data_IF_687563376489
#
_entry.id   IF_687563376489
#
_cell.length_a   1.000
_cell.length_b   1.000
_cell.length_c   1.000
_cell.angle_alpha   90.00
_cell.angle_beta   90.00
_cell.angle_gamma   90.00
#
_symmetry.space_group_name_H-M   'P 1'
#
loop_
_entity.id
_entity.type
_entity.pdbx_description
1 polymer ?
#
# COMPACT_ATOMS: atom_id res chain seq x y z
N UNK A 1 16.92 -5.33 10.67
CA UNK A 1 16.07 -5.16 12.19
C UNK A 1 15.57 -3.83 11.81
N UNK A 2 16.53 -3.06 11.69
CA UNK A 2 15.68 -1.65 11.53
C UNK A 2 14.87 -0.91 10.58
N UNK A 3 15.67 -1.58 9.20
CA UNK A 3 15.15 -1.52 8.03
C UNK A 3 13.55 -2.09 7.74
N UNK A 4 13.06 -3.15 8.85
CA UNK A 4 12.33 -3.23 8.75
C UNK A 4 11.03 -2.31 9.54
N UNK A 5 11.62 -1.74 10.32
CA UNK A 5 10.54 -0.83 11.31
C UNK A 5 10.08 -0.03 10.55
N UNK A 6 10.77 0.83 9.54
CA UNK A 6 10.35 1.71 8.37
C UNK A 6 9.01 1.11 7.83
N UNK A 7 9.43 0.17 6.99
CA UNK A 7 8.24 -0.64 5.79
C UNK A 7 7.02 -1.37 6.98
N UNK A 8 7.46 -1.53 8.10
CA UNK A 8 6.08 -2.23 9.08
C UNK A 8 5.16 -0.36 9.38
N UNK A 9 6.15 0.60 9.56
CA UNK A 9 5.17 1.21 9.83
C UNK A 9 4.47 2.22 8.01
N UNK A 10 5.40 2.22 7.35
CA UNK A 10 4.62 2.24 6.19
C UNK A 10 3.57 1.06 5.25
N UNK A 11 3.56 -0.14 5.94
CA UNK A 11 2.82 -1.16 5.75
C UNK A 11 1.25 -0.32 7.01
N UNK A 12 1.28 -0.19 8.08
CA UNK A 12 0.23 -0.15 8.96
C UNK A 12 -0.37 1.29 8.09
N UNK A 13 0.28 2.26 7.95
CA UNK A 13 -0.33 3.05 7.67
C UNK A 13 -1.07 3.25 6.51
N UNK A 14 -0.79 2.44 5.09
CA UNK A 14 -1.42 1.76 4.46
C UNK A 14 -2.58 1.20 4.39
N UNK A 15 -2.41 -0.20 5.58
CA UNK A 15 -3.62 -0.69 5.97
C UNK A 15 -4.78 0.17 6.28
N UNK A 16 -4.35 1.09 7.02
CA UNK A 16 -5.34 2.16 7.91
C UNK A 16 -5.97 3.26 6.43
N UNK A 17 -5.86 3.60 5.20
CA UNK A 17 -6.05 3.94 4.64
C UNK A 17 -7.25 3.27 4.14
N UNK A 18 -6.79 2.15 4.01
CA UNK A 18 -7.52 0.85 2.97
C UNK A 18 -8.82 0.62 3.59
N UNK A 19 -8.64 0.82 5.49
CA UNK A 19 -9.74 0.47 5.87
C UNK A 19 -10.69 1.67 6.26
N UNK A 20 -10.21 2.64 6.13
CA UNK A 20 -11.27 4.04 5.82
C UNK A 20 -12.94 3.30 5.18
N UNK A 21 -13.61 3.87 5.60
CA UNK A 21 -15.12 3.79 4.93
C UNK A 21 -15.55 4.54 3.86
N UNK A 22 -14.31 5.68 3.58
CA UNK A 22 -14.66 6.56 2.80
C UNK A 22 -13.59 6.38 1.34
N UNK A 23 -12.51 5.07 1.74
CA UNK A 23 -12.03 4.75 0.57
C UNK A 23 -12.35 4.01 -0.16
N UNK A 24 -11.43 4.42 -1.59
CA UNK A 24 -12.28 4.00 -2.87
C UNK A 24 -10.67 3.18 -3.57
N UNK A 25 -10.52 1.93 -4.11
CA UNK A 25 -9.48 1.58 -4.84
C UNK A 25 -8.80 2.24 -5.61
N UNK A 26 -7.40 2.09 -5.03
CA UNK A 26 -6.61 2.80 -5.91
C UNK A 26 -5.71 2.34 -6.78
N UNK A 27 -4.86 2.84 -7.73
CA UNK A 27 -3.68 2.10 -8.86
C UNK A 27 -2.33 2.05 -7.48
N UNK A 28 -1.41 1.69 -8.03
CA UNK A 28 -0.34 2.09 -7.36
C UNK A 28 -0.05 3.38 -7.59
N UNK A 29 0.31 3.91 -8.56
CA UNK A 29 0.67 5.31 -8.98
C UNK A 29 -0.22 5.62 -7.85
N UNK A 30 -1.54 5.67 -8.28
CA UNK A 30 -2.49 6.67 -7.48
C UNK A 30 -2.29 6.38 -5.83
N UNK A 31 -1.87 5.47 -5.32
CA UNK A 31 -1.01 5.39 -4.14
C UNK A 31 0.25 5.89 -3.55
N UNK A 32 1.26 6.65 -4.75
CA UNK A 32 2.16 6.99 -4.59
C UNK A 32 2.23 8.10 -4.30
N UNK A 33 0.82 8.79 -5.25
CA UNK A 33 0.39 10.78 -4.97
C UNK A 33 0.68 10.40 -4.05
N UNK A 34 -1.09 9.61 -3.15
CA UNK A 34 -1.08 10.06 -1.93
C UNK A 34 -0.15 10.00 -0.80
N UNK A 35 0.58 9.08 -0.60
CA UNK A 35 1.32 8.81 0.51
C UNK A 35 3.02 10.03 -0.01
N UNK A 36 2.54 10.81 -0.94
CA UNK A 36 4.53 11.48 -1.60
C UNK A 36 5.19 10.08 -1.78
N UNK A 37 5.24 9.31 -1.74
CA UNK A 37 6.31 8.43 -2.01
C UNK A 37 6.90 8.33 -3.56
N UNK A 38 8.48 8.58 -3.45
CA UNK A 38 9.08 9.16 -4.93
C UNK A 38 9.18 7.82 -5.51
N UNK A 39 9.59 7.81 -6.79
CA UNK A 39 9.61 6.94 -7.58
C UNK A 39 10.59 5.74 -7.04
N UNK A 40 11.49 5.89 -6.21
CA UNK A 40 12.43 5.26 -6.11
C UNK A 40 12.20 4.37 -5.08
N UNK A 41 11.10 4.74 -4.20
CA UNK A 41 10.48 4.15 -2.94
C UNK A 41 9.08 3.25 -3.85
N UNK A 42 8.56 3.68 -4.68
CA UNK A 42 7.16 2.88 -5.38
C UNK A 42 7.39 1.55 -5.47
N UNK A 43 8.31 1.29 -5.60
CA UNK A 43 8.69 -0.83 -5.21
C UNK A 43 8.69 -0.90 -4.36
N UNK A 44 8.84 -0.37 -3.39
CA UNK A 44 8.35 -0.94 -1.66
C UNK A 44 6.96 -0.76 -2.05
N UNK A 45 6.22 0.53 -1.98
CA UNK A 45 5.11 0.48 -1.91
C UNK A 45 4.30 -0.66 -2.52
N UNK A 46 4.76 -1.06 -4.00
CA UNK A 46 4.08 -2.17 -4.22
C UNK A 46 4.45 -3.51 -3.71
N UNK A 47 5.22 -3.51 -2.95
CA UNK A 47 5.94 -4.94 -2.19
C UNK A 47 4.53 -4.32 -0.84
N UNK A 48 4.69 -3.69 -0.20
CA UNK A 48 3.79 -4.04 0.65
C UNK A 48 1.76 -3.94 0.47
N UNK A 49 1.98 -3.25 -0.80
CA UNK A 49 0.58 -3.68 -1.06
C UNK A 49 0.17 -5.17 -1.64
N UNK A 50 1.25 -6.08 -2.09
CA UNK A 50 1.09 -7.34 -2.22
C UNK A 50 1.13 -7.92 -1.14
N UNK A 51 1.68 -7.84 -0.28
CA UNK A 51 1.95 -8.58 1.15
C UNK A 51 0.41 -8.60 1.78
N UNK A 52 0.07 -7.53 1.70
CA UNK A 52 -1.67 -6.98 2.70
C UNK A 52 -2.40 -7.95 1.45
N UNK A 53 -2.28 -8.29 0.02
CA UNK A 53 -3.26 -8.96 -0.77
C UNK A 53 -2.82 -10.72 -0.08
N UNK A 54 -1.61 -10.84 -0.16
CA UNK A 54 -0.95 -11.97 0.24
C UNK A 54 -1.57 -12.71 1.74
N UNK A 55 -1.82 -11.67 2.46
CA UNK A 55 -2.26 -11.89 4.04
C UNK A 55 -3.74 -11.77 3.93
N UNK A 56 -4.55 -11.67 2.96
CA UNK A 56 -6.04 -11.61 2.89
C UNK A 56 -6.25 -10.58 3.31
N UNK A 57 -5.38 -9.58 4.07
CA UNK A 57 -5.89 -8.05 4.39
C UNK A 57 -6.79 -7.33 3.60
N UNK A 58 -6.38 -7.21 2.72
CA UNK A 58 -7.29 -6.66 1.20
C UNK A 58 -7.13 -6.82 -0.15
N UNK A 59 -7.63 -6.88 -1.00
CA UNK A 59 -8.28 -7.29 -2.34
C UNK A 59 -7.46 -6.16 -2.98
N UNK A 60 -7.19 -6.81 -4.89
CA UNK A 60 -7.31 -6.69 -5.61
C UNK A 60 -8.07 -6.41 -6.73
N UNK A 61 -8.32 -5.62 -7.41
CA UNK A 61 -9.81 -5.80 -8.32
C UNK A 61 -9.08 -6.17 -9.63
N UNK A 62 -10.10 -6.51 -10.63
CA UNK A 62 -9.44 -6.75 -11.54
C UNK A 62 -8.74 -5.76 -12.58
N UNK A 63 -9.16 -4.87 -12.51
CA UNK A 63 -8.12 -3.62 -13.06
C UNK A 63 -7.03 -3.42 -12.24
N UNK A 64 -6.36 -4.20 -10.84
CA UNK A 64 -5.19 -3.34 -10.67
C UNK A 64 -5.32 -2.50 -9.54
N UNK A 65 -6.80 -2.28 -9.06
CA UNK A 65 -6.90 -1.27 -7.92
C UNK A 65 -6.52 -2.41 -6.75
N UNK A 66 -5.93 -1.71 -5.46
CA UNK A 66 -6.08 -2.24 -4.28
C UNK A 66 -7.15 -1.70 -3.89
#
# INVERSE_FOLDING_TARGET
>A
MKKNELYEQRKKIVYNIIQDDVYQPLKLKEFSYLLQVPPRDREQLKQILDELVAEGKISITKKGKY
#
